data_IF_249903583904
#
_entry.id   IF_249903583904
#
_cell.length_a   1.000
_cell.length_b   1.000
_cell.length_c   1.000
_cell.angle_alpha   90.00
_cell.angle_beta   90.00
_cell.angle_gamma   90.00
#
_symmetry.space_group_name_H-M   'P 1'
#
loop_
_entity.id
_entity.type
_entity.pdbx_description
1 polymer ?
#
# COMPACT_ATOMS: atom_id res chain seq x y z
N UNK A 1 -1.83 16.26 -9.47
CA UNK A 1 0.00 16.15 -9.60
C UNK A 1 0.61 15.78 -8.07
N UNK A 2 -0.25 15.43 -7.02
CA UNK A 2 0.74 15.11 -5.80
C UNK A 2 0.41 13.58 -5.35
N UNK A 3 -0.70 12.84 -5.91
CA UNK A 3 -1.06 11.48 -6.00
C UNK A 3 -0.15 10.30 -6.66
N UNK A 4 0.46 10.51 -7.65
CA UNK A 4 1.78 9.84 -8.21
C UNK A 4 2.86 9.95 -7.46
N UNK A 5 3.39 10.92 -6.91
CA UNK A 5 4.14 10.81 -6.14
C UNK A 5 4.41 10.12 -4.85
N UNK A 6 3.15 9.82 -4.50
CA UNK A 6 3.11 9.21 -3.60
C UNK A 6 3.12 7.81 -3.57
N UNK A 7 2.20 6.87 -4.40
CA UNK A 7 2.41 6.10 -5.56
C UNK A 7 3.85 4.99 -5.30
N UNK A 8 4.33 6.01 -6.21
CA UNK A 8 5.67 5.83 -6.51
C UNK A 8 7.02 5.68 -5.51
N UNK A 9 6.92 6.90 -4.62
CA UNK A 9 7.57 7.07 -3.35
C UNK A 9 7.15 5.73 -2.80
N UNK A 10 6.15 5.30 -2.39
CA UNK A 10 5.64 4.27 -1.42
C UNK A 10 6.19 3.06 -2.02
N UNK A 11 6.13 2.44 -3.12
CA UNK A 11 6.63 1.63 -4.01
C UNK A 11 8.01 1.47 -3.63
N UNK A 12 9.02 2.42 -3.75
CA UNK A 12 10.84 2.71 -3.58
C UNK A 12 10.74 2.39 -2.07
N UNK A 13 10.41 3.61 -1.32
CA UNK A 13 10.71 4.06 -0.30
C UNK A 13 9.94 3.51 0.98
N UNK A 14 8.54 3.06 1.03
CA UNK A 14 8.08 2.24 2.16
C UNK A 14 6.51 2.75 2.91
N UNK A 15 6.31 3.22 3.99
CA UNK A 15 5.37 3.36 4.22
C UNK A 15 5.27 5.29 4.65
N UNK A 16 6.22 5.66 4.46
CA UNK A 16 6.89 6.65 5.28
C UNK A 16 6.44 7.76 3.96
N UNK A 17 6.55 8.27 2.38
CA UNK A 17 5.81 9.19 1.84
C UNK A 17 4.67 8.89 1.96
N UNK A 18 3.69 7.93 1.94
CA UNK A 18 2.53 8.00 2.11
C UNK A 18 1.87 8.68 3.61
N UNK A 19 2.49 8.26 4.70
CA UNK A 19 2.27 8.76 5.70
C UNK A 19 2.36 10.47 5.70
N UNK A 20 3.31 11.01 5.45
CA UNK A 20 4.04 12.83 4.91
C UNK A 20 2.79 12.92 4.08
N UNK A 21 2.52 12.31 2.67
CA UNK A 21 1.14 12.55 2.03
C UNK A 21 0.26 12.69 2.58
N UNK A 22 -0.44 11.79 3.63
CA UNK A 22 -1.65 11.60 4.15
C UNK A 22 -2.03 12.89 5.12
N UNK A 23 -0.50 13.28 6.05
CA UNK A 23 -0.61 13.83 6.92
C UNK A 23 -0.43 15.96 5.91
N UNK A 24 0.12 16.14 5.17
CA UNK A 24 0.01 17.30 4.51
C UNK A 24 -0.77 18.08 3.56
N UNK A 25 -1.68 16.71 3.18
CA UNK A 25 -2.59 16.64 2.10
C UNK A 25 -3.95 16.50 2.69
N UNK A 26 -4.05 15.86 3.92
CA UNK A 26 -5.37 15.83 4.76
C UNK A 26 -6.45 16.87 4.22
N UNK A 27 -5.92 18.24 4.62
CA UNK A 27 -6.35 19.50 4.58
C UNK A 27 -6.80 20.18 2.96
N UNK A 28 -6.08 19.75 2.34
CA UNK A 28 -5.92 20.31 0.42
C UNK A 28 -6.91 19.74 -0.48
N UNK A 29 -6.69 18.35 -0.20
CA UNK A 29 -7.79 17.57 -1.64
C UNK A 29 -8.56 16.42 -1.07
N UNK A 30 -9.49 16.44 -1.23
CA UNK A 30 -10.50 14.91 -0.68
C UNK A 30 -10.09 13.57 -1.49
N UNK A 31 -9.12 14.20 -2.84
CA UNK A 31 -9.13 12.75 -3.53
C UNK A 31 -7.67 12.53 -3.32
N UNK A 32 -6.46 13.55 -2.99
CA UNK A 32 -5.60 13.16 -2.19
C UNK A 32 -5.25 12.39 -1.20
N UNK A 33 -6.27 12.88 -0.12
CA UNK A 33 -6.33 12.09 0.85
C UNK A 33 -7.13 11.00 1.23
N UNK A 34 -7.67 10.24 0.38
CA UNK A 34 -8.14 9.01 0.10
C UNK A 34 -7.20 8.13 -0.51
N UNK A 35 -6.48 8.76 -1.40
CA UNK A 35 -5.30 7.67 -2.11
C UNK A 35 -4.02 7.69 -1.12
N UNK A 36 -3.97 8.72 -0.33
CA UNK A 36 -2.78 8.61 0.62
C UNK A 36 -3.11 7.58 1.59
N UNK A 37 -4.58 7.71 2.42
CA UNK A 37 -5.33 6.43 3.29
C UNK A 37 -5.05 5.33 2.56
N UNK A 38 -5.70 4.76 1.80
CA UNK A 38 -5.60 3.46 1.04
C UNK A 38 -4.33 3.19 0.63
N UNK A 39 -3.48 4.07 0.58
CA UNK A 39 -1.90 3.52 -0.01
C UNK A 39 -1.39 3.27 1.66
N UNK A 40 -1.48 4.11 2.93
CA UNK A 40 -1.17 3.52 3.82
C UNK A 40 -1.67 2.83 4.84
N UNK A 41 -3.19 2.11 4.41
CA UNK A 41 -4.05 0.73 4.64
C UNK A 41 -2.98 -0.30 4.64
N UNK A 42 -2.65 -0.09 2.65
CA UNK A 42 -2.22 -1.36 2.29
C UNK A 42 -0.58 -1.72 2.78
N UNK A 43 -0.31 -0.24 3.14
CA UNK A 43 1.28 -0.33 3.77
C UNK A 43 1.70 -1.23 5.18
N UNK A 44 0.53 -0.63 6.10
CA UNK A 44 0.21 -1.51 7.29
C UNK A 44 0.13 -2.82 6.95
N UNK A 45 -1.02 -3.26 6.27
CA UNK A 45 -1.41 -4.70 6.24
C UNK A 45 -0.76 -5.16 5.70
N UNK A 46 0.26 -4.90 4.24
CA UNK A 46 1.73 -5.76 4.24
C UNK A 46 2.33 -5.94 5.12
N UNK A 47 3.45 -5.15 6.09
CA UNK A 47 3.61 -5.21 7.24
C UNK A 47 3.01 -6.53 8.17
N UNK A 48 2.21 -6.37 8.27
CA UNK A 48 1.88 -7.25 9.20
C UNK A 48 1.53 -8.64 8.88
N UNK A 49 1.17 -8.91 6.94
CA UNK A 49 1.80 -9.89 6.76
C UNK A 49 3.26 -10.67 6.77
N UNK A 50 4.06 -9.23 6.35
CA UNK A 50 5.66 -9.85 6.63
C UNK A 50 6.09 -10.40 8.18
N UNK A 51 5.53 -9.73 9.29
CA UNK A 51 5.50 -10.46 10.31
C UNK A 51 4.95 -11.59 10.23
N UNK A 52 3.90 -11.86 10.11
CA UNK A 52 3.10 -13.23 10.21
C UNK A 52 3.56 -14.11 9.49
N UNK A 53 3.63 -14.20 8.06
CA UNK A 53 4.35 -15.41 7.03
C UNK A 53 6.23 -15.08 7.41
N UNK A 54 6.33 -13.94 8.17
CA UNK A 54 8.24 -14.23 8.07
C UNK A 54 8.38 -15.23 9.14
N UNK A 55 7.14 -15.26 10.28
CA UNK A 55 7.68 -16.11 11.56
C UNK A 55 7.38 -17.42 11.20
N UNK A 56 6.18 -17.12 10.68
CA UNK A 56 5.65 -18.83 10.22
C UNK A 56 6.43 -19.42 8.87
N UNK A 57 7.17 -18.34 8.40
CA UNK A 57 8.63 -18.92 7.28
C UNK A 57 9.39 -20.23 8.28
N UNK A 58 9.84 -19.81 9.37
CA UNK A 58 10.92 -20.58 10.03
C UNK A 58 10.29 -21.70 10.38
N UNK A 59 8.57 -21.90 10.62
CA UNK A 59 8.15 -23.00 11.14
C UNK A 59 7.79 -23.63 10.20
N UNK A 60 7.71 -23.27 8.68
CA UNK A 60 7.27 -24.15 7.33
C UNK A 60 8.92 -24.39 7.16
N UNK A 61 9.64 -24.51 7.15
CA UNK A 61 11.05 -24.36 6.25
C UNK A 61 10.91 -23.98 5.07
N UNK A 62 10.28 -22.43 5.18
CA UNK A 62 10.37 -21.49 3.86
C UNK A 62 9.31 -21.76 2.52
N UNK A 63 8.24 -22.35 3.15
CA UNK A 63 7.17 -22.21 2.48
C UNK A 63 6.68 -21.31 2.39
N UNK A 64 6.08 -20.76 3.39
CA UNK A 64 5.43 -19.26 3.98
C UNK A 64 6.24 -17.98 3.00
N UNK A 65 7.45 -18.46 2.91
CA UNK A 65 8.29 -17.08 2.32
C UNK A 65 7.47 -17.08 0.81
N UNK A 66 7.37 -18.80 0.29
CA UNK A 66 6.87 -18.58 -1.42
C UNK A 66 5.90 -17.81 -1.12
N UNK A 67 4.76 -17.88 -0.08
CA UNK A 67 3.57 -17.09 -0.63
C UNK A 67 3.89 -15.60 -0.31
N UNK A 68 4.83 -15.41 0.77
CA UNK A 68 4.86 -13.99 0.45
C UNK A 68 5.41 -13.28 -0.05
N UNK A 69 6.31 -14.05 -0.71
CA UNK A 69 6.77 -13.75 -2.42
C UNK A 69 5.21 -13.46 -3.76
N UNK A 70 4.39 -14.44 -3.29
CA UNK A 70 3.50 -14.08 -4.28
C UNK A 70 2.35 -12.95 -3.88
N UNK A 71 2.15 -12.70 -2.77
CA UNK A 71 1.24 -11.10 -1.90
C UNK A 71 2.20 -10.19 -2.25
N UNK A 72 3.75 -10.23 -2.02
CA UNK A 72 4.57 -9.05 -2.81
C UNK A 72 4.12 -8.25 -4.02
N UNK A 73 3.96 -9.60 -4.86
CA UNK A 73 3.51 -9.60 -6.09
C UNK A 73 2.56 -8.75 -6.15
N UNK A 74 1.67 -9.28 -5.85
CA UNK A 74 0.10 -8.50 -5.65
C UNK A 74 0.07 -7.53 -5.85
N UNK A 75 0.39 -7.38 -4.45
CA UNK A 75 0.67 -5.55 -3.90
C UNK A 75 1.31 -4.96 -4.76
N UNK A 76 1.94 -5.00 -5.61
CA UNK A 76 2.83 -4.66 -6.50
C UNK A 76 2.31 -4.07 -8.01
N UNK A 77 1.33 -5.65 -8.12
CA UNK A 77 0.51 -5.04 -9.10
C UNK A 77 -1.07 -4.01 -9.06
N UNK A 78 -1.76 -3.74 -7.97
CA UNK A 78 -2.20 -3.54 -7.38
C UNK A 78 -1.71 -1.43 -7.32
N UNK A 79 -0.29 -1.59 -7.06
CA UNK A 79 0.59 -0.31 -6.65
C UNK A 79 0.65 0.36 -7.93
N UNK A 80 0.61 -0.40 -9.16
CA UNK A 80 0.54 0.54 -10.29
C UNK A 80 -0.40 0.28 -10.50
N UNK A 81 -1.79 -0.18 -10.19
CA UNK A 81 -3.26 0.13 -11.04
C UNK A 81 -3.22 1.38 -10.01
N UNK A 82 -2.82 1.26 -8.64
CA UNK A 82 -3.67 3.15 -8.18
C UNK A 82 -2.70 3.80 -8.91
N UNK A 83 -1.38 3.57 -9.24
CA UNK A 83 -0.22 4.42 -9.64
C UNK A 83 -0.78 5.27 -11.11
N UNK A 84 -1.72 4.32 -12.53
CA UNK A 84 -1.92 4.74 -13.14
C UNK A 84 -3.68 5.56 -13.23
N UNK A 85 -4.17 5.00 -11.95
CA UNK A 85 -5.84 5.83 -11.74
C UNK A 85 -5.19 7.23 -11.04
N UNK A 86 -4.48 7.18 -10.43
CA UNK A 86 -3.86 8.77 -9.81
C UNK A 86 -3.60 9.33 -11.26
N UNK A 87 -2.40 8.53 -12.10
CA UNK A 87 -2.05 10.08 -13.31
C UNK A 87 -3.32 10.49 -14.12
N UNK A 88 -4.59 9.71 -14.04
CA UNK A 88 -5.77 10.08 -14.96
C UNK A 88 -6.44 11.30 -13.73
N UNK A 89 -6.41 11.12 -12.64
CA UNK A 89 -6.89 11.51 -11.57
C UNK A 89 -8.31 11.09 -11.24
N UNK A 90 -8.12 9.80 -11.49
CA UNK A 90 -9.27 8.79 -10.31
C UNK A 90 -8.88 8.39 -9.28
N UNK A 91 -9.60 8.43 -8.51
CA UNK A 91 -9.64 7.24 -7.24
C UNK A 91 -9.71 6.02 -8.00
N UNK A 92 -9.23 5.49 -7.17
CA UNK A 92 -8.46 3.69 -6.65
C UNK A 92 -8.64 3.45 -5.42
N UNK A 93 -9.59 2.00 -5.92
CA UNK A 93 -9.87 1.28 -4.20
C UNK A 93 -8.75 0.21 -4.19
N UNK A 94 -8.19 -0.48 -3.26
CA UNK A 94 -7.56 -1.42 -2.91
C UNK A 94 -8.39 -2.61 -2.55
N UNK A 95 -8.61 -4.05 -3.24
CA UNK A 95 -9.36 -5.19 -2.13
C UNK A 95 -9.49 -4.48 -0.76
N UNK A 96 -10.06 -5.02 -0.42
CA UNK A 96 -10.19 -4.72 1.83
C UNK A 96 -9.10 -5.59 2.47
N UNK A 97 -8.94 -6.90 1.79
CA UNK A 97 -7.75 -8.19 2.53
C UNK A 97 -6.37 -7.11 2.13
N UNK A 98 -6.37 -6.57 1.30
CA UNK A 98 -4.72 -5.90 0.75
C UNK A 98 -4.67 -4.31 1.62
N UNK A 99 -5.93 -3.67 1.86
CA UNK A 99 -6.06 -2.67 2.29
C UNK A 99 -6.97 -2.43 3.47
N UNK A 100 -6.63 -3.33 4.27
CA UNK A 100 -7.53 -3.12 5.69
C UNK A 100 -7.89 -1.70 6.15
N UNK A 101 -9.42 -1.44 6.49
CA UNK A 101 -9.47 0.27 6.57
C UNK A 101 -9.06 0.28 7.89
N UNK A 102 -7.39 0.70 8.19
CA UNK A 102 -7.34 1.23 9.87
C UNK A 102 -7.57 2.35 10.12
N UNK A 103 -6.96 3.49 8.49
CA UNK A 103 -7.07 5.15 8.46
C UNK A 103 -7.90 5.43 7.83
N UNK A 104 -9.05 6.18 8.14
CA UNK A 104 -9.97 7.12 7.26
C UNK A 104 -9.86 8.75 6.91
#
# INVERSE_FOLDING_TARGET
MLTWVVTLCSVVLGFVPALVVYLVYRDRSPLARQHAATELNAWITWMIYNVVLGVLGFVTIGIAWIVLLALWVVYLVYAIMALVAAMRGQGFSYPKWLAFPMVG
#
